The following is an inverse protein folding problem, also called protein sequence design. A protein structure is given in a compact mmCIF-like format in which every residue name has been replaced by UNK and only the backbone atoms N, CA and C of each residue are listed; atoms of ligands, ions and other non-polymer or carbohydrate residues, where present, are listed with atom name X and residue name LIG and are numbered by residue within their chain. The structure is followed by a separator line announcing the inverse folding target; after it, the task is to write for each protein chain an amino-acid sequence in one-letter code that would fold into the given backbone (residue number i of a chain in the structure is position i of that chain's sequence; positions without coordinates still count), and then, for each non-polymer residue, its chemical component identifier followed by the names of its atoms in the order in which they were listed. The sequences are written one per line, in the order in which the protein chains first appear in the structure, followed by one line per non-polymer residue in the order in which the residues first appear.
data_IF_985583306476
#
_entry.id   IF_985583306476
#
_cell.length_a   1.000
_cell.length_b   1.000
_cell.length_c   1.000
_cell.angle_alpha   90.00
_cell.angle_beta   90.00
_cell.angle_gamma   90.00
#
_symmetry.space_group_name_H-M   'P 1'
#
loop_
_entity.id
_entity.type
_entity.pdbx_description
1 polymer ?
#
# COMPACT_ATOMS: atom_id res chain seq x y z
N UNK A 1 14.95 2.75 9.72
CA UNK A 1 13.71 1.63 10.34
C UNK A 1 14.58 0.09 9.00
N UNK A 2 14.75 -0.45 9.54
CA UNK A 2 15.96 -1.79 9.42
C UNK A 2 14.70 -3.03 8.52
N UNK A 3 15.29 -3.46 7.62
CA UNK A 3 14.50 -4.66 6.96
C UNK A 3 13.50 -5.98 7.61
N UNK A 4 13.87 -5.78 8.67
CA UNK A 4 13.61 -7.17 9.74
C UNK A 4 12.61 -6.44 9.86
N UNK A 5 12.68 -4.71 10.64
CA UNK A 5 11.44 -4.21 11.37
C UNK A 5 10.08 -3.86 10.39
N UNK A 6 10.28 -4.11 8.79
CA UNK A 6 9.62 -3.56 7.62
C UNK A 6 8.63 -4.71 7.53
N UNK A 7 9.11 -6.21 7.59
CA UNK A 7 8.53 -7.12 7.20
C UNK A 7 8.10 -8.19 8.43
N UNK A 8 8.37 -7.57 9.42
CA UNK A 8 7.61 -7.90 11.00
C UNK A 8 6.17 -7.21 10.79
N UNK A 9 5.91 -5.98 10.23
CA UNK A 9 4.87 -4.71 10.12
C UNK A 9 4.06 -5.67 9.26
N UNK A 10 4.35 -6.09 8.51
CA UNK A 10 3.20 -6.68 7.49
C UNK A 10 1.98 -6.90 8.13
N UNK A 11 0.58 -6.82 8.34
CA UNK A 11 -0.13 -6.84 8.98
C UNK A 11 -1.24 -8.27 8.82
N UNK A 12 -1.36 -8.10 6.98
CA UNK A 12 -2.65 -8.31 6.45
C UNK A 12 -1.54 -9.57 5.23
N UNK A 13 -1.07 -10.03 6.14
CA UNK A 13 -0.10 -11.40 4.77
C UNK A 13 0.56 -12.55 5.46
N UNK A 14 0.98 -13.61 5.30
CA UNK A 14 1.75 -14.56 6.08
C UNK A 14 2.96 -14.02 6.23
N UNK A 15 4.04 -14.87 6.95
CA UNK A 15 5.53 -14.45 6.95
C UNK A 15 6.01 -15.08 5.76
N UNK A 16 5.42 -16.15 4.83
CA UNK A 16 6.30 -16.17 3.71
C UNK A 16 5.80 -15.25 3.02
N UNK A 17 4.79 -14.64 2.84
CA UNK A 17 4.08 -13.55 1.98
C UNK A 17 5.53 -12.00 2.29
N UNK A 18 5.41 -11.83 3.34
CA UNK A 18 6.40 -10.54 3.72
C UNK A 18 8.09 -11.08 3.34
N UNK A 19 8.49 -12.62 3.62
CA UNK A 19 9.99 -12.58 3.26
C UNK A 19 9.99 -12.74 1.94
N UNK A 20 9.23 -12.96 0.94
CA UNK A 20 9.08 -12.91 -0.49
C UNK A 20 9.00 -11.32 -0.80
N UNK A 21 9.07 -10.50 -0.21
CA UNK A 21 8.28 -9.02 -0.28
C UNK A 21 9.78 -8.80 -1.12
N UNK A 22 9.95 -7.67 -2.11
CA UNK A 22 10.74 -6.75 -2.46
C UNK A 22 11.08 -5.43 -2.32
N UNK A 23 11.72 -4.73 -1.00
CA UNK A 23 12.10 -3.45 -0.68
C UNK A 23 13.17 -2.30 -2.02
N UNK A 24 12.19 -1.25 -2.02
CA UNK A 24 13.20 -0.37 -2.96
C UNK A 24 14.37 -0.34 -2.73
N UNK A 25 15.23 0.05 -4.21
CA UNK A 25 16.38 -0.01 -4.35
C UNK A 25 16.88 0.65 -3.47
N UNK A 26 16.68 2.47 -3.09
CA UNK A 26 17.00 3.19 -2.57
C UNK A 26 16.73 2.82 -0.94
N UNK A 27 16.23 1.76 -0.74
CA UNK A 27 15.43 1.78 1.43
C UNK A 27 16.52 1.99 1.80
N UNK A 28 18.01 2.05 1.62
CA UNK A 28 18.85 2.36 2.99
C UNK A 28 19.04 4.14 2.76
N UNK A 29 18.88 4.34 1.62
CA UNK A 29 19.18 5.74 1.13
C UNK A 29 17.66 7.04 2.26
N UNK A 30 16.78 6.48 2.86
CA UNK A 30 15.36 6.66 2.48
C UNK A 30 15.10 7.84 3.82
N UNK A 31 14.82 8.93 3.76
CA UNK A 31 14.42 9.88 5.06
C UNK A 31 13.12 9.33 5.81
N UNK A 32 13.69 8.55 6.36
CA UNK A 32 12.52 7.87 7.31
C UNK A 32 11.95 8.88 8.13
N UNK A 33 13.05 9.86 8.66
CA UNK A 33 12.43 11.25 9.57
C UNK A 33 11.54 12.07 8.90
N UNK A 34 11.48 12.27 8.16
CA UNK A 34 10.96 13.24 7.14
C UNK A 34 9.95 12.85 6.21
N UNK A 35 9.17 11.95 6.69
CA UNK A 35 7.83 10.75 5.90
C UNK A 35 7.38 10.23 7.25
N UNK A 36 5.70 10.28 6.98
CA UNK A 36 4.79 8.95 7.82
C UNK A 36 4.39 8.04 6.83
N UNK A 37 4.57 8.04 5.68
CA UNK A 37 4.52 6.55 5.36
C UNK A 37 5.22 6.69 4.00
N UNK A 38 5.42 5.11 3.41
CA UNK A 38 6.00 4.82 1.88
C UNK A 38 4.82 3.98 1.32
N UNK A 39 4.84 4.61 0.09
CA UNK A 39 4.26 3.31 -1.02
C UNK A 39 5.30 2.66 -2.13
N UNK A 40 5.19 0.98 -2.21
CA UNK A 40 6.29 1.02 -3.47
C UNK A 40 5.41 -0.14 -4.09
N UNK A 41 6.08 -0.77 -5.45
CA UNK A 41 5.55 -1.81 -6.18
C UNK A 41 6.62 -2.71 -5.91
N UNK A 42 6.48 -3.88 -5.84
CA UNK A 42 7.37 -4.53 -5.75
C UNK A 42 8.17 -5.02 -7.23
N UNK A 43 9.04 -4.99 -7.32
CA UNK A 43 10.33 -5.28 -8.50
C UNK A 43 9.84 -6.46 -9.31
N UNK A 44 9.70 -7.30 -8.61
CA UNK A 44 10.05 -8.51 -9.02
C UNK A 44 8.29 -9.43 -9.02
N UNK A 45 7.39 -9.03 -8.18
CA UNK A 45 6.15 -9.74 -8.23
C UNK A 45 5.44 -8.48 -8.66
N UNK A 46 4.75 -8.46 -10.04
CA UNK A 46 4.07 -7.06 -10.57
C UNK A 46 3.15 -6.92 -10.68
N UNK A 47 2.31 -7.72 -9.35
CA UNK A 47 0.67 -7.42 -8.94
C UNK A 47 1.06 -7.09 -7.92
N UNK A 48 1.84 -7.18 -6.96
CA UNK A 48 2.27 -6.51 -5.27
C UNK A 48 2.49 -5.18 -5.42
N UNK A 49 1.88 -4.32 -4.66
CA UNK A 49 2.41 -2.94 -4.00
C UNK A 49 2.51 -3.57 -2.31
N UNK A 50 2.95 -2.52 -1.55
CA UNK A 50 2.88 -2.36 -0.23
C UNK A 50 2.78 -0.54 0.22
N UNK A 51 2.11 -0.73 1.63
CA UNK A 51 2.04 0.80 1.99
C UNK A 51 2.18 0.43 3.58
N UNK A 52 3.28 1.17 4.00
CA UNK A 52 4.10 0.98 5.39
C UNK A 52 3.83 2.84 5.75
N UNK A 53 2.97 2.26 6.90
CA UNK A 53 2.57 3.24 8.27
C UNK A 53 3.55 3.45 9.23
N UNK A 54 3.61 4.46 9.37
CA UNK A 54 4.98 4.41 11.12
C UNK A 54 4.39 5.70 11.76
N UNK A 55 4.03 5.78 13.29
CA UNK A 55 4.15 6.51 14.21
C UNK A 55 4.80 6.24 15.16
N UNK A 56 5.45 7.10 16.17
CA UNK A 56 6.19 6.69 17.16
C UNK A 56 7.33 6.18 16.85
N UNK A 57 8.03 5.54 15.98
CA UNK A 57 8.42 4.43 15.73
C UNK A 57 8.14 3.15 15.73
N UNK A 58 6.15 3.19 15.08
CA UNK A 58 5.73 1.81 15.14
C UNK A 58 5.37 1.34 13.66
N UNK A 59 5.84 0.99 13.13
CA UNK A 59 5.40 0.47 11.71
C UNK A 59 4.16 -0.61 11.78
N UNK A 60 3.75 -0.28 10.32
CA UNK A 60 1.88 -1.33 10.24
C UNK A 60 2.21 -1.05 8.49
N UNK A 61 2.24 -2.46 8.39
CA UNK A 61 2.10 -2.72 6.34
C UNK A 61 1.45 -2.88 6.22
N UNK A 62 1.05 -3.20 4.91
CA UNK A 62 -0.11 -3.68 4.09
C UNK A 62 0.37 -4.33 2.99
N UNK A 63 0.22 -5.57 2.58
CA UNK A 63 0.40 -6.08 1.37
C UNK A 63 -1.16 -5.70 0.41
N UNK A 64 -0.79 -5.39 -0.75
CA UNK A 64 -1.94 -4.67 -1.60
C UNK A 64 -1.39 -5.91 -2.79
N UNK A 65 -2.60 -5.86 -3.47
CA UNK A 65 -2.77 -6.63 -5.13
C UNK A 65 -3.29 -5.19 -6.09
N UNK A 66 -2.22 -4.97 -7.18
CA UNK A 66 -2.93 -4.05 -8.53
C UNK A 66 -4.19 -5.33 -9.11
N UNK A 67 -4.80 -4.78 -8.88
CA UNK A 67 -5.65 -5.13 -10.37
C UNK A 67 -5.82 -5.74 -11.55
N UNK A 68 -5.95 -7.02 -12.17
CA UNK A 68 -5.31 -7.52 -13.33
C UNK A 68 -5.92 -6.84 -14.41
N UNK A 69 -7.30 -6.11 -14.94
CA UNK A 69 -7.97 -5.17 -15.53
C UNK A 69 -7.62 -4.18 -15.68
N UNK A 70 -7.33 -3.80 -16.56
CA UNK A 70 -7.42 -1.96 -17.11
C UNK A 70 -8.68 -2.00 -17.19
N UNK A 71 -9.18 -0.50 -16.40
CA UNK A 71 -10.82 -0.03 -16.41
C UNK A 71 -10.18 0.46 -18.19
N UNK A 72 -11.17 1.10 -18.99
CA UNK A 72 -11.23 2.22 -19.80
C UNK A 72 -10.47 3.01 -19.83
N UNK A 73 -9.92 3.30 -20.84
CA UNK A 73 -9.13 4.77 -20.55
C UNK A 73 -10.14 6.12 -20.66
N UNK A 74 -10.95 5.89 -20.62
CA UNK A 74 -12.74 7.05 -20.32
C UNK A 74 -12.59 6.70 -19.01
N UNK A 75 -12.50 6.22 -18.11
CA UNK A 75 -12.44 6.23 -16.84
C UNK A 75 -11.51 7.25 -16.22
N UNK A 76 -11.75 7.78 -14.96
CA UNK A 76 -10.76 7.73 -14.07
C UNK A 76 -11.11 7.83 -12.79
N UNK A 77 -10.51 7.89 -11.91
CA UNK A 77 -10.59 7.45 -10.84
C UNK A 77 -9.24 8.78 -9.56
N UNK A 78 -9.33 8.84 -8.36
CA UNK A 78 -8.77 9.61 -7.63
C UNK A 78 -7.55 8.88 -6.39
N UNK A 79 -6.81 9.29 -6.99
CA UNK A 79 -5.63 8.60 -6.12
C UNK A 79 -6.06 8.83 -4.26
N UNK A 80 -5.83 7.81 -3.14
CA UNK A 80 -6.21 8.30 -2.08
C UNK A 80 -4.82 8.77 -1.42
N UNK A 81 -3.83 8.98 -2.28
CA UNK A 81 -2.12 9.45 -1.66
C UNK A 81 -2.40 11.09 -2.19
N UNK A 82 -2.64 11.28 -3.14
CA UNK A 82 -2.48 12.45 -4.04
C UNK A 82 -3.89 13.19 -4.35
N UNK A 83 -4.50 12.50 -3.95
CA UNK A 83 -6.08 13.15 -4.77
C UNK A 83 -6.57 13.91 -5.68
N UNK A 84 -5.26 13.20 -6.92
CA UNK A 84 -5.53 13.85 -8.34
C UNK A 84 -6.51 12.92 -9.02
N UNK A 85 -7.26 13.23 -9.87
CA UNK A 85 -8.36 12.35 -10.54
C UNK A 85 -7.15 12.30 -11.92
N UNK A 86 -7.16 11.26 -12.07
CA UNK A 86 -6.07 10.50 -13.24
C UNK A 86 -6.83 9.58 -13.88
N UNK A 87 -6.33 9.24 -14.74
CA UNK A 87 -6.98 8.21 -16.05
C UNK A 87 -6.59 6.90 -15.58
N UNK A 88 -7.42 5.90 -15.82
CA UNK A 88 -7.36 4.44 -15.73
C UNK A 88 -5.91 3.81 -15.58
N UNK A 89 -4.90 4.45 -16.66
CA UNK A 89 -3.96 3.73 -17.56
C UNK A 89 -3.00 4.67 -15.94
N UNK A 90 -2.68 5.64 -15.41
CA UNK A 90 -2.11 5.85 -13.90
C UNK A 90 -2.42 5.60 -12.79
N UNK A 91 -3.80 5.08 -12.59
CA UNK A 91 -4.55 4.85 -11.24
C UNK A 91 -4.57 3.55 -11.30
N UNK A 92 -4.40 2.83 -10.29
CA UNK A 92 -4.94 1.14 -10.09
C UNK A 92 -5.74 0.98 -9.21
N UNK A 93 -6.51 0.03 -9.15
CA UNK A 93 -7.68 -0.31 -7.95
C UNK A 93 -6.68 -1.59 -7.07
N UNK A 94 -6.35 -1.14 -6.34
CA UNK A 94 -5.27 -2.01 -5.04
C UNK A 94 -6.28 -2.28 -4.45
N UNK A 95 -6.12 -3.96 -4.04
CA UNK A 95 -6.95 -4.04 -3.26
C UNK A 95 -6.22 -5.15 -2.03
N UNK A 96 -6.78 -5.01 -0.54
CA UNK A 96 -6.15 -5.38 0.44
C UNK A 96 -6.93 -6.49 1.10
N UNK A 97 -6.25 -7.77 1.75
CA UNK A 97 -6.95 -8.89 2.37
C UNK A 97 -7.52 -8.13 3.74
N UNK A 98 -8.10 -8.22 4.07
CA UNK A 98 -8.55 -8.13 5.81
C UNK A 98 -7.92 -8.50 6.75
N UNK A 99 -7.93 -8.03 7.84
CA UNK A 99 -6.75 -9.14 8.92
C UNK A 99 -8.10 -10.25 9.64
N UNK A 100 -7.11 -11.09 9.47
CA UNK A 100 -7.92 -11.99 10.59
C UNK A 100 -8.85 -13.43 9.75
N UNK A 101 -9.82 -13.98 10.24
CA UNK A 101 -10.76 -14.54 9.51
C UNK A 101 -11.36 -14.12 8.53
N UNK A 102 -11.95 -13.61 8.50
CA UNK A 102 -12.54 -12.37 7.29
C UNK A 102 -11.76 -11.98 5.91
N UNK A 103 -10.61 -12.22 6.15
CA UNK A 103 -9.61 -11.89 4.94
C UNK A 103 -9.37 -13.58 4.15
N UNK A 104 -9.18 -14.70 5.51
CA UNK A 104 -8.86 -15.79 5.06
C UNK A 104 -10.27 -16.41 4.08
N UNK A 105 -11.46 -15.45 4.40
CA UNK A 105 -12.91 -16.39 3.80
C UNK A 105 -12.80 -15.19 2.49
N UNK A 106 -11.60 -14.21 2.37
CA UNK A 106 -11.37 -13.96 0.90
C UNK A 106 -12.04 -12.43 1.25
N UNK A 107 -12.28 -11.80 1.94
CA UNK A 107 -12.77 -10.45 1.91
C UNK A 107 -11.53 -9.28 1.91
N UNK A 108 -11.59 -8.71 1.00
CA UNK A 108 -11.13 -7.68 0.67
C UNK A 108 -11.64 -5.71 0.64
N UNK A 109 -10.65 -4.99 0.87
CA UNK A 109 -10.88 -3.67 1.07
C UNK A 109 -10.08 -2.91 -0.06
N UNK A 110 -10.82 -2.45 -1.55
CA UNK A 110 -10.01 -1.81 -2.20
C UNK A 110 -10.20 -0.23 -1.98
N UNK A 111 -8.97 0.29 -2.87
CA UNK A 111 -9.15 2.01 -3.26
C UNK A 111 -8.24 1.97 -4.04
N UNK A 112 -8.24 2.99 -5.02
CA UNK A 112 -7.36 3.24 -5.93
C UNK A 112 -6.44 4.80 -5.28
N UNK A 113 -4.89 3.97 -6.43
CA UNK A 113 -3.95 4.64 -6.01
C UNK A 113 -3.25 4.85 -7.14
N UNK A 114 -2.30 5.83 -7.49
CA UNK A 114 -1.64 6.08 -8.63
C UNK A 114 -0.45 4.61 -8.53
N UNK A 115 -0.24 4.40 -9.69
CA UNK A 115 0.04 2.46 -10.53
C UNK A 115 1.50 2.69 -9.52
N UNK A 116 2.13 3.50 -9.70
CA UNK A 116 3.56 3.80 -8.77
C UNK A 116 3.47 3.76 -7.15
N UNK A 117 2.58 4.03 -6.71
CA UNK A 117 2.55 4.43 -5.58
C UNK A 117 3.58 5.33 -4.78
N UNK A 118 4.27 6.17 -6.41
CA UNK A 118 5.03 7.30 -5.82
C UNK A 118 4.79 8.25 -6.21
N UNK A 119 3.33 8.72 -6.16
CA UNK A 119 3.08 9.57 -6.41
C UNK A 119 3.50 11.47 -5.01
N UNK A 120 3.47 12.85 -5.51
CA UNK A 120 3.85 13.60 -4.23
C UNK A 120 2.54 13.57 -3.10
N UNK A 121 2.12 13.25 -2.22
CA UNK A 121 1.00 13.42 -1.36
C UNK A 121 0.40 14.39 -1.36
N UNK A 122 -1.05 14.57 -1.36
CA UNK A 122 -1.58 15.95 -1.40
C UNK A 122 -2.26 15.89 0.70
N UNK A 123 -3.26 17.05 0.97
CA UNK A 123 -3.18 16.83 1.99
C UNK A 123 -4.05 16.37 2.96
N UNK A 124 -3.79 16.30 3.99
CA UNK A 124 -4.49 15.09 4.71
C UNK A 124 -4.15 13.86 4.77
N UNK A 125 -3.20 13.28 3.76
CA UNK A 125 -2.95 11.90 3.17
C UNK A 125 -2.81 11.09 5.09
N UNK A 126 -1.92 11.26 5.68
CA UNK A 126 -1.86 10.70 7.03
C UNK A 126 -3.68 10.09 7.67
N UNK A 127 -4.17 11.20 7.64
CA UNK A 127 -5.33 10.54 7.47
C UNK A 127 -6.03 9.43 6.89
N UNK A 128 -6.00 9.70 5.37
CA UNK A 128 -6.41 8.56 4.10
C UNK A 128 -6.22 7.74 4.41
N UNK A 129 -4.61 7.60 5.13
CA UNK A 129 -4.17 6.25 4.61
C UNK A 129 -4.32 5.43 6.08
N UNK A 130 -4.39 6.62 7.36
CA UNK A 130 -4.74 5.89 8.29
C UNK A 130 -6.39 5.19 8.45
N UNK A 131 -7.48 6.20 7.58
CA UNK A 131 -8.72 5.06 7.71
C UNK A 131 -8.77 3.67 7.32
N UNK A 132 -7.63 3.83 5.80
CA UNK A 132 -7.56 2.96 5.12
C UNK A 132 -7.10 1.51 5.76
N UNK A 133 -6.16 1.78 6.25
CA UNK A 133 -5.05 0.75 7.24
C UNK A 133 -6.36 0.49 7.91
N UNK A 134 -7.27 1.07 8.91
CA UNK A 134 -8.26 1.00 10.20
C UNK A 134 -9.03 -0.23 9.41
N UNK A 135 -9.54 0.12 8.26
CA UNK A 135 -10.70 -0.44 7.37
C UNK A 135 -9.98 -2.40 7.29
N UNK A 136 -8.73 -2.05 6.55
CA UNK A 136 -8.12 -3.21 6.39
C UNK A 136 -7.82 -4.12 7.84
N UNK A 137 -7.34 -3.53 8.59
CA UNK A 137 -6.89 -4.38 10.46
C UNK A 137 -8.32 -3.96 11.09
N UNK A 138 -9.40 -4.06 11.18
CA UNK A 138 -10.67 -3.78 11.72
C UNK A 138 -11.32 -5.37 11.54
N UNK A 139 -10.98 -6.45 12.46
CA UNK A 139 -11.52 -7.70 12.82
C UNK A 139 -13.16 -7.72 13.26
#
# INVERSE_FOLDING_TARGET
MTEPQIRRAMANCSRGDASAMTLPKDFAELDWAGRSFLGWRDGKLEQRGYLLRWRDGRPVGLLLRAADSVMSRRRAAMCLLCQSVRPSDEVTLFTARRKGDAGRRGDTVGTYMCADLACVPGDAVDARVDAFLAEVLHS
#
